data_IF_813084124986
#
_entry.id   IF_813084124986
#
_cell.length_a   1.000
_cell.length_b   1.000
_cell.length_c   1.000
_cell.angle_alpha   90.00
_cell.angle_beta   90.00
_cell.angle_gamma   90.00
#
_symmetry.space_group_name_H-M   'P 1'
#
loop_
_entity.id
_entity.type
_entity.pdbx_description
1 polymer ?
#
# COMPACT_ATOMS: atom_id res chain seq x y z
N UNK A 1 1.24 8.21 12.68
CA UNK A 1 2.54 7.22 11.74
C UNK A 1 1.14 6.87 10.67
N UNK A 2 0.84 5.70 10.92
CA UNK A 2 -0.18 4.79 10.28
C UNK A 2 -1.19 5.96 9.13
N UNK A 3 -1.36 6.97 9.89
CA UNK A 3 -2.76 7.76 9.43
C UNK A 3 -1.73 8.72 8.34
N UNK A 4 -0.94 9.03 8.71
CA UNK A 4 -0.19 9.63 7.87
C UNK A 4 0.34 9.06 6.47
N UNK A 5 1.07 7.69 6.77
CA UNK A 5 1.29 7.00 5.11
C UNK A 5 -0.20 6.73 3.97
N UNK A 6 -1.40 6.21 5.01
CA UNK A 6 -2.78 6.53 4.20
C UNK A 6 -2.71 7.83 3.65
N UNK A 7 -2.57 9.06 4.27
CA UNK A 7 -3.05 9.85 3.49
C UNK A 7 -2.34 10.48 2.24
N UNK A 8 -0.87 9.99 2.30
CA UNK A 8 0.17 9.87 1.70
C UNK A 8 -0.13 9.15 0.55
N UNK A 9 -0.77 7.84 0.46
CA UNK A 9 -1.11 6.94 -0.26
C UNK A 9 -2.21 7.74 -0.71
N UNK A 10 -3.27 7.66 -0.24
CA UNK A 10 -4.48 8.10 -0.60
C UNK A 10 -4.01 9.31 -1.82
N UNK A 11 -3.31 10.02 -1.51
CA UNK A 11 -2.94 11.45 -2.54
C UNK A 11 -2.06 10.95 -3.48
N UNK A 12 -1.52 10.01 -3.67
CA UNK A 12 -0.43 9.57 -4.66
C UNK A 12 -1.70 9.00 -5.31
N UNK A 13 -2.56 7.96 -4.88
CA UNK A 13 -4.04 7.13 -5.96
C UNK A 13 -4.55 8.16 -6.53
N UNK A 14 -5.00 9.60 -6.02
CA UNK A 14 -5.58 10.68 -6.45
C UNK A 14 -4.98 11.24 -7.79
N UNK A 15 -3.56 11.46 -7.54
CA UNK A 15 -3.05 12.28 -8.27
C UNK A 15 -1.93 11.28 -9.12
N UNK A 16 -0.94 10.59 -8.95
CA UNK A 16 -0.05 9.87 -9.78
C UNK A 16 -0.13 8.55 -10.34
N UNK A 17 -0.77 7.89 -9.52
CA UNK A 17 -1.00 6.67 -9.51
C UNK A 17 -1.68 6.42 -10.80
N UNK A 18 -3.15 6.83 -11.23
CA UNK A 18 -3.43 6.64 -12.60
C UNK A 18 -3.12 6.98 -13.59
N UNK A 19 -2.32 8.04 -13.61
CA UNK A 19 -0.88 7.90 -15.09
C UNK A 19 0.34 7.36 -14.96
N UNK A 20 0.72 6.86 -14.04
CA UNK A 20 1.96 5.66 -13.90
C UNK A 20 1.81 4.37 -13.94
N UNK A 21 0.28 4.06 -13.43
CA UNK A 21 0.36 2.54 -14.07
C UNK A 21 -0.61 2.36 -14.57
N UNK A 22 -1.62 3.00 -14.71
CA UNK A 22 -2.71 3.00 -15.70
C UNK A 22 -2.89 4.09 -16.80
N UNK A 23 -1.95 4.08 -17.81
CA UNK A 23 -1.92 4.96 -18.60
C UNK A 23 -2.53 4.60 -20.02
N UNK A 24 -3.05 3.00 -20.43
CA UNK A 24 -3.75 2.58 -21.56
C UNK A 24 -5.35 2.72 -21.11
N UNK A 25 -6.00 3.06 -19.59
CA UNK A 25 -6.79 3.07 -19.21
C UNK A 25 -7.68 4.94 -19.57
N UNK A 26 -8.43 4.71 -19.62
CA UNK A 26 -9.48 6.11 -19.62
C UNK A 26 -9.17 6.40 -18.27
N UNK A 27 -9.17 8.11 -18.27
CA UNK A 27 -8.62 8.82 -17.27
C UNK A 27 -9.67 8.29 -15.75
N UNK A 28 -10.77 8.42 -15.92
CA UNK A 28 -11.52 7.53 -14.58
C UNK A 28 -11.44 6.80 -14.41
N UNK A 29 -11.17 5.66 -15.60
CA UNK A 29 -11.24 3.85 -15.01
C UNK A 29 -9.57 4.07 -14.30
N UNK A 30 -8.94 4.21 -14.73
CA UNK A 30 -7.24 4.40 -14.07
C UNK A 30 -7.58 5.14 -12.48
N UNK A 31 -8.68 6.20 -12.31
CA UNK A 31 -8.50 6.77 -10.99
C UNK A 31 -9.08 5.66 -10.37
N UNK A 32 -10.36 4.93 -10.27
CA UNK A 32 -10.92 3.94 -10.00
C UNK A 32 -10.24 2.86 -9.57
N UNK A 33 -9.33 2.17 -10.80
CA UNK A 33 -8.64 0.81 -10.19
C UNK A 33 -7.18 1.85 -9.22
N UNK A 34 -6.75 2.99 -9.13
CA UNK A 34 -6.11 3.31 -8.11
C UNK A 34 -6.30 3.31 -6.69
N UNK A 35 -7.60 3.82 -6.79
CA UNK A 35 -8.03 3.81 -5.37
C UNK A 35 -8.87 2.61 -4.63
N UNK A 36 -8.75 1.28 -6.05
CA UNK A 36 -9.23 -0.01 -5.73
C UNK A 36 -8.52 -0.25 -5.10
N UNK A 37 -6.72 -0.39 -5.44
CA UNK A 37 -5.47 -0.58 -4.79
C UNK A 37 -5.62 0.33 -2.89
N UNK A 38 -5.84 1.15 -3.06
CA UNK A 38 -6.00 1.54 -2.09
C UNK A 38 -6.93 1.00 -0.75
N UNK A 39 -8.27 0.58 -1.40
CA UNK A 39 -9.48 0.11 -0.87
C UNK A 39 -8.68 -1.59 0.25
N UNK A 40 -8.14 -2.19 -0.72
CA UNK A 40 -7.08 -3.34 -0.09
C UNK A 40 -6.70 -3.12 1.01
N UNK A 41 -5.82 -1.97 1.19
CA UNK A 41 -5.27 -1.44 2.67
C UNK A 41 -5.92 -1.36 3.32
N UNK A 42 -7.63 -1.40 3.29
CA UNK A 42 -8.52 -1.91 4.61
C UNK A 42 -8.40 -2.75 4.95
N UNK A 43 -8.61 -3.85 3.86
CA UNK A 43 -8.79 -5.16 4.35
C UNK A 43 -7.22 -5.47 4.93
N UNK A 44 -6.06 -5.19 4.45
CA UNK A 44 -5.05 -6.36 4.88
C UNK A 44 -4.79 -5.20 6.31
N UNK A 45 -5.49 -4.48 6.79
CA UNK A 45 -5.53 -3.78 8.34
C UNK A 45 -6.06 -4.63 9.10
N UNK A 46 -7.27 -5.44 9.05
CA UNK A 46 -8.01 -6.31 10.51
C UNK A 46 -7.13 -7.74 10.01
N UNK A 47 -6.58 -7.74 9.24
CA UNK A 47 -6.04 -9.29 9.12
C UNK A 47 -4.32 -8.98 9.04
N UNK A 48 -2.99 -7.85 9.71
CA UNK A 48 -2.31 -7.55 10.27
C UNK A 48 -2.80 -8.09 11.58
N UNK A 49 -4.08 -6.51 11.87
CA UNK A 49 -4.06 -6.23 13.03
C UNK A 49 -4.60 -8.35 14.30
N UNK A 50 -4.99 -8.77 13.49
CA UNK A 50 -5.33 -10.16 14.16
C UNK A 50 -3.81 -11.26 13.87
N UNK A 51 -3.24 -11.03 12.93
CA UNK A 51 -1.89 -11.66 13.23
C UNK A 51 -1.05 -11.32 14.51
N UNK A 52 -0.58 -9.90 13.79
CA UNK A 52 0.33 -8.76 15.06
C UNK A 52 -0.32 -8.52 16.29
N UNK A 53 -1.63 -9.07 16.64
CA UNK A 53 -2.28 -9.09 18.18
C UNK A 53 -2.00 -10.46 18.47
N UNK A 54 -2.02 -11.43 17.66
CA UNK A 54 -1.97 -12.94 18.51
C UNK A 54 -0.74 -13.05 18.69
N UNK A 55 0.89 -12.46 17.99
CA UNK A 55 1.56 -12.76 17.83
C UNK A 55 2.37 -11.85 19.44
N UNK A 56 1.85 -10.56 19.41
CA UNK A 56 1.60 -9.73 20.27
C UNK A 56 1.84 -10.19 21.82
N UNK A 57 0.55 -11.19 21.69
CA UNK A 57 0.14 -11.69 22.71
C UNK A 57 1.27 -12.65 23.68
N UNK A 58 2.01 -13.59 22.39
CA UNK A 58 2.55 -14.73 22.77
C UNK A 58 4.10 -14.17 22.82
N UNK A 59 4.55 -13.31 22.03
CA UNK A 59 5.90 -13.01 21.78
C UNK A 59 6.48 -11.42 22.87
N UNK A 60 5.25 -11.25 23.05
CA UNK A 60 5.65 -9.47 23.60
C UNK A 60 5.39 -8.29 22.90
N UNK A 61 4.34 -7.86 23.20
CA UNK A 61 3.86 -6.17 22.95
C UNK A 61 4.94 -5.59 22.38
N UNK A 62 5.90 -5.26 22.84
CA UNK A 62 7.20 -4.29 22.58
C UNK A 62 7.69 -5.08 20.82
N UNK A 63 8.21 -6.00 21.50
CA UNK A 63 8.60 -6.84 19.96
C UNK A 63 7.78 -6.73 18.91
N UNK A 64 6.66 -7.02 18.89
CA UNK A 64 5.54 -6.75 17.98
C UNK A 64 5.50 -5.80 17.59
N UNK A 65 5.55 -4.55 18.51
CA UNK A 65 5.31 -3.22 17.49
C UNK A 65 6.76 -2.60 16.54
N UNK A 66 7.91 -3.39 17.13
CA UNK A 66 9.15 -2.88 16.05
C UNK A 66 8.71 -3.50 15.21
N UNK A 67 8.80 -5.01 15.02
CA UNK A 67 8.38 -5.40 13.87
C UNK A 67 7.32 -4.87 13.09
N UNK A 68 6.24 -4.48 13.44
CA UNK A 68 5.53 -4.23 12.20
C UNK A 68 5.80 -2.29 11.81
N UNK A 69 6.32 -2.06 12.75
CA UNK A 69 6.81 -0.36 12.48
C UNK A 69 8.15 -0.70 11.07
N UNK A 70 8.68 -1.50 11.34
CA UNK A 70 9.77 -1.74 10.17
C UNK A 70 9.08 -2.65 8.97
N UNK A 71 8.40 -3.76 8.86
CA UNK A 71 7.72 -4.01 8.09
C UNK A 71 6.80 -2.78 7.56
N UNK A 72 6.39 -2.13 7.94
CA UNK A 72 5.80 -0.75 7.43
C UNK A 72 6.79 0.59 6.37
N UNK A 73 7.50 0.53 7.30
CA UNK A 73 8.57 1.21 6.52
C UNK A 73 9.07 0.81 5.48
N UNK A 74 9.48 -0.61 5.58
CA UNK A 74 10.36 -1.64 4.13
C UNK A 74 9.03 -1.59 3.08
N UNK A 75 7.58 -1.63 3.68
CA UNK A 75 6.34 -1.86 2.57
C UNK A 75 6.35 -0.46 1.79
N UNK A 76 6.30 0.56 2.21
CA UNK A 76 6.16 2.01 1.89
C UNK A 76 7.28 2.33 0.96
N UNK A 77 8.95 1.82 1.34
CA UNK A 77 9.57 2.28 0.83
C UNK A 77 9.64 1.47 -1.10
N UNK A 78 9.52 0.15 -0.62
CA UNK A 78 8.89 -0.70 -1.58
C UNK A 78 7.77 0.10 -2.51
N UNK A 79 7.17 0.66 -2.35
CA UNK A 79 6.00 0.92 -3.19
C UNK A 79 6.61 2.50 -3.92
N UNK A 80 7.68 2.97 -3.35
CA UNK A 80 8.18 3.87 -3.88
C UNK A 80 9.36 3.44 -4.94
N UNK A 81 9.24 2.51 -4.81
CA UNK A 81 10.34 1.50 -5.68
C UNK A 81 10.01 0.71 -7.25
N UNK A 82 8.70 0.98 -7.06
CA UNK A 82 7.85 0.17 -8.14
C UNK A 82 8.37 0.32 -8.96
N UNK A 83 8.26 -0.49 -10.61
CA UNK A 83 8.21 0.23 -12.09
C UNK A 83 7.18 0.59 -12.27
N UNK A 84 7.33 1.33 -13.38
CA UNK A 84 6.07 1.88 -13.86
C UNK A 84 5.68 1.49 -14.94
N UNK A 85 4.45 2.37 -15.32
CA UNK A 85 3.89 1.27 -17.01
C UNK A 85 5.19 1.60 -18.22
N UNK A 86 5.61 2.80 -17.91
CA UNK A 86 6.65 3.25 -19.40
C UNK A 86 8.09 2.05 -18.50
N UNK A 87 8.32 1.08 -17.48
CA UNK A 87 9.23 0.26 -17.49
C UNK A 87 9.05 -1.07 -17.44
N UNK A 88 8.11 -1.57 -17.25
CA UNK A 88 7.24 -2.92 -17.30
C UNK A 88 6.31 -3.35 -17.97
N UNK A 89 5.66 -1.99 -18.85
CA UNK A 89 3.89 -2.17 -19.06
C UNK A 89 2.92 -2.84 -18.40
N UNK A 90 1.74 -3.68 -18.91
CA UNK A 90 0.73 -4.05 -18.65
C UNK A 90 1.18 -5.05 -16.94
N UNK A 91 2.33 -5.74 -16.92
CA UNK A 91 3.00 -5.86 -15.12
C UNK A 91 3.09 -4.92 -14.28
N UNK A 92 2.84 -3.46 -14.64
CA UNK A 92 3.21 -2.62 -13.36
C UNK A 92 2.31 -2.44 -12.50
N UNK A 93 0.62 -2.48 -13.00
CA UNK A 93 -0.17 -2.62 -12.07
C UNK A 93 -0.47 -4.30 -11.17
N UNK A 94 0.31 -5.45 -11.82
CA UNK A 94 -0.55 -6.32 -11.56
C UNK A 94 0.91 -7.02 -10.37
#
# INVERSE_FOLDING_TARGET
>A
IEWYDFFLYATAAALVFPSAFFPDSSPTIGLILSFGTFAFGFIARPLGGILFGHFGDRIGRKKTLVIALIMMGIASTLIGLLPTYATIGIAAPI
#
